data_IF_306639237596
#
_entry.id   IF_306639237596
#
_cell.length_a   1.000
_cell.length_b   1.000
_cell.length_c   1.000
_cell.angle_alpha   90.00
_cell.angle_beta   90.00
_cell.angle_gamma   90.00
#
_symmetry.space_group_name_H-M   'P 1'
#
loop_
_entity.id
_entity.type
_entity.pdbx_description
1 polymer ?
#
# COMPACT_ATOMS: atom_id res chain seq x y z
N UNK A 1 -47.20 13.39 21.34
CA UNK A 1 -45.72 13.38 21.13
C UNK A 1 -44.63 12.20 20.31
N UNK A 2 -45.48 11.90 19.33
CA UNK A 2 -45.23 10.71 18.27
C UNK A 2 -44.38 11.16 17.45
N UNK A 3 -43.93 10.15 16.67
CA UNK A 3 -42.88 10.49 15.69
C UNK A 3 -41.57 10.73 16.19
N UNK A 4 -40.76 10.08 16.08
CA UNK A 4 -39.64 9.40 14.99
C UNK A 4 -39.59 8.04 15.15
N UNK A 5 -40.40 7.37 14.20
CA UNK A 5 -40.39 6.22 13.96
C UNK A 5 -38.92 6.09 13.00
N UNK A 6 -37.93 4.75 12.60
CA UNK A 6 -37.65 4.29 11.59
C UNK A 6 -35.87 5.57 11.49
N UNK A 7 -34.47 4.50 11.94
CA UNK A 7 -33.45 5.15 11.67
C UNK A 7 -32.86 3.53 11.98
N UNK A 8 -33.11 2.07 11.96
CA UNK A 8 -32.29 1.59 10.88
C UNK A 8 -30.51 1.54 11.46
N UNK A 9 -30.50 0.80 12.61
CA UNK A 9 -28.62 0.52 12.58
C UNK A 9 -28.18 -0.48 11.52
N UNK A 10 -28.24 0.07 10.44
CA UNK A 10 -27.77 -0.39 9.32
C UNK A 10 -26.63 0.50 9.25
N UNK A 11 -25.34 0.77 9.79
CA UNK A 11 -24.69 1.12 10.13
C UNK A 11 -23.18 -0.32 9.72
N UNK A 12 -23.68 0.01 9.05
CA UNK A 12 -23.01 -1.39 7.97
C UNK A 12 -21.50 -0.49 8.37
N UNK A 13 -20.26 -1.34 8.83
CA UNK A 13 -18.96 -1.29 9.16
C UNK A 13 -18.32 -1.46 8.07
N UNK A 14 -18.50 -0.87 7.52
CA UNK A 14 -17.53 -0.05 6.24
C UNK A 14 -16.52 0.30 6.61
N UNK A 15 -15.85 -0.48 7.17
CA UNK A 15 -14.11 0.33 7.99
C UNK A 15 -13.31 1.27 6.88
N UNK A 16 -14.16 2.51 7.28
CA UNK A 16 -13.22 3.63 6.82
C UNK A 16 -12.27 3.34 5.82
N UNK A 17 -12.51 4.16 4.34
CA UNK A 17 -11.56 4.17 3.91
C UNK A 17 -11.10 5.66 3.34
N UNK A 18 -10.40 5.60 4.35
CA UNK A 18 -9.24 6.70 4.43
C UNK A 18 -7.97 6.05 4.24
N UNK A 19 -7.54 6.42 2.91
CA UNK A 19 -6.43 6.47 2.56
C UNK A 19 -4.61 5.67 2.70
N UNK A 20 -4.80 4.34 2.67
CA UNK A 20 -3.58 3.34 2.98
C UNK A 20 -2.54 4.45 1.94
N UNK A 21 -3.06 4.42 1.14
CA UNK A 21 -1.72 5.52 0.70
C UNK A 21 -1.18 6.51 0.85
N UNK A 22 -1.26 7.62 1.50
CA UNK A 22 -1.25 8.48 2.66
C UNK A 22 -0.11 8.14 4.04
N UNK A 23 -0.28 7.61 4.09
CA UNK A 23 0.23 6.70 5.54
C UNK A 23 1.15 5.83 5.24
N UNK A 24 1.24 5.03 4.24
CA UNK A 24 2.11 4.68 3.84
C UNK A 24 3.19 4.88 2.83
N UNK A 25 3.17 6.78 2.33
CA UNK A 25 3.96 7.27 1.43
C UNK A 25 4.96 8.22 2.59
N UNK A 26 3.97 8.72 3.53
CA UNK A 26 4.56 9.13 4.93
C UNK A 26 5.83 8.34 5.49
N UNK A 27 5.74 7.19 5.37
CA UNK A 27 6.43 6.04 6.50
C UNK A 27 7.34 5.55 5.72
N UNK A 28 7.25 5.67 4.28
CA UNK A 28 8.09 5.39 3.17
C UNK A 28 9.13 7.00 3.27
N UNK A 29 8.68 7.82 3.34
CA UNK A 29 9.63 9.45 3.05
C UNK A 29 10.15 9.32 4.97
N UNK A 30 9.79 8.88 5.80
CA UNK A 30 9.92 8.97 7.04
C UNK A 30 11.55 8.18 7.25
N UNK A 31 10.75 6.72 6.75
CA UNK A 31 12.31 5.86 6.52
C UNK A 31 13.70 6.06 5.98
N UNK A 32 13.05 7.25 4.47
CA UNK A 32 14.15 7.55 3.44
C UNK A 32 15.16 8.42 4.13
N UNK A 33 14.52 9.44 4.86
CA UNK A 33 14.92 10.46 6.03
C UNK A 33 15.80 9.74 6.86
N UNK A 34 15.49 8.94 7.53
CA UNK A 34 16.23 8.22 8.18
C UNK A 34 17.47 7.41 7.94
N UNK A 35 17.27 6.78 6.64
CA UNK A 35 18.39 6.51 5.97
C UNK A 35 19.44 7.61 4.85
N UNK A 36 19.35 8.70 5.62
CA UNK A 36 20.19 10.02 5.03
C UNK A 36 19.62 10.75 3.36
N UNK A 37 18.83 9.40 2.92
CA UNK A 37 17.98 10.08 1.85
C UNK A 37 16.44 10.45 1.16
N UNK A 38 16.03 10.57 0.43
CA UNK A 38 15.26 10.73 -0.20
C UNK A 38 13.98 10.51 -1.41
N UNK A 39 13.21 10.86 -1.72
CA UNK A 39 12.22 9.90 -2.98
C UNK A 39 13.23 11.31 -4.36
N UNK A 40 13.58 12.66 -4.12
CA UNK A 40 13.99 12.45 -4.85
C UNK A 40 15.16 12.32 -5.29
N UNK A 41 16.09 11.90 -4.21
CA UNK A 41 17.22 11.62 -4.11
C UNK A 41 17.25 10.40 -5.29
N UNK A 42 16.24 9.03 -4.55
CA UNK A 42 15.89 7.95 -5.56
C UNK A 42 15.77 7.93 -6.79
N UNK A 43 14.49 9.35 -7.57
CA UNK A 43 14.70 9.80 -8.65
C UNK A 43 15.97 10.15 -9.21
N UNK A 44 17.16 10.62 -9.27
CA UNK A 44 18.27 11.25 -9.34
C UNK A 44 18.88 9.58 -9.82
N UNK A 45 19.16 9.18 -8.86
CA UNK A 45 19.82 8.02 -9.30
C UNK A 45 19.08 7.46 -9.94
N UNK A 46 17.83 7.34 -10.44
CA UNK A 46 16.96 6.04 -11.27
C UNK A 46 17.19 6.83 -12.40
N UNK A 47 17.32 8.11 -12.70
CA UNK A 47 17.23 9.26 -13.75
C UNK A 47 15.60 9.12 -14.38
N UNK A 48 14.85 9.48 -13.41
CA UNK A 48 13.20 9.66 -13.63
C UNK A 48 12.78 10.65 -13.16
N UNK A 49 11.08 11.16 -13.41
CA UNK A 49 11.07 12.01 -12.74
C UNK A 49 10.78 11.78 -11.58
N UNK A 50 10.78 12.34 -10.38
CA UNK A 50 10.38 12.40 -9.17
C UNK A 50 8.87 12.50 -8.69
N UNK A 51 7.80 13.05 -9.57
CA UNK A 51 6.59 12.88 -9.62
C UNK A 51 6.16 11.37 -9.59
N UNK A 52 6.54 10.66 -10.71
CA UNK A 52 6.99 8.95 -11.02
C UNK A 52 7.17 8.13 -9.85
N UNK A 53 8.22 8.69 -8.74
CA UNK A 53 8.44 7.82 -7.55
C UNK A 53 7.68 8.63 -6.48
N UNK A 54 7.09 9.13 -6.40
CA UNK A 54 5.23 9.92 -5.32
C UNK A 54 4.55 8.93 -5.88
N UNK A 55 4.37 8.97 -7.15
CA UNK A 55 3.31 8.13 -7.25
C UNK A 55 3.30 6.97 -7.30
N UNK A 56 4.32 5.89 -7.18
CA UNK A 56 4.88 4.69 -6.66
C UNK A 56 4.74 4.34 -5.14
N UNK A 57 5.80 5.59 -4.81
CA UNK A 57 5.33 5.44 -3.17
C UNK A 57 4.44 5.71 -2.06
N UNK A 58 3.18 6.20 -2.74
CA UNK A 58 1.78 6.04 -2.98
C UNK A 58 0.64 5.13 -3.25
N UNK A 59 1.56 3.98 -3.93
CA UNK A 59 1.05 2.77 -4.72
C UNK A 59 0.07 3.23 -5.77
N UNK A 60 -0.05 4.11 -5.79
CA UNK A 60 -0.90 4.82 -7.63
C UNK A 60 -0.43 4.22 -8.69
N UNK A 61 1.02 3.43 -8.91
CA UNK A 61 1.54 3.00 -9.90
C UNK A 61 2.56 2.11 -9.52
N UNK A 62 2.08 0.82 -10.55
CA UNK A 62 3.34 0.04 -10.24
C UNK A 62 4.86 0.19 -11.08
N UNK A 63 6.21 -0.06 -10.68
CA UNK A 63 7.07 0.07 -11.03
C UNK A 63 8.41 -0.53 -10.39
N UNK A 64 8.84 -2.06 -10.56
CA UNK A 64 9.30 -2.92 -10.67
C UNK A 64 10.79 -2.19 -9.93
N UNK A 65 11.39 -1.63 -11.20
CA UNK A 65 12.55 -0.18 -10.83
C UNK A 65 12.50 0.32 -10.05
N UNK A 66 11.73 1.41 -9.43
CA UNK A 66 11.44 2.19 -8.76
C UNK A 66 11.30 1.74 -7.18
N UNK A 67 10.37 0.84 -7.08
CA UNK A 67 9.88 -0.13 -6.08
C UNK A 67 11.45 -0.58 -5.67
N UNK A 68 11.87 -1.67 -6.25
CA UNK A 68 13.74 -1.95 -5.89
C UNK A 68 14.66 -1.00 -5.50
N UNK A 69 14.52 0.26 -6.17
CA UNK A 69 15.11 1.12 -6.03
C UNK A 69 14.95 2.28 -4.48
N UNK A 70 13.73 1.98 -4.17
CA UNK A 70 13.13 2.42 -2.88
C UNK A 70 13.47 0.90 -1.54
N UNK A 71 13.39 0.30 -1.95
CA UNK A 71 13.87 -0.75 -1.40
C UNK A 71 15.07 -1.27 -0.95
N UNK A 72 15.82 -1.01 -1.42
CA UNK A 72 17.13 -0.82 -1.84
C UNK A 72 17.79 0.11 -0.97
N UNK A 73 17.49 1.45 -0.82
CA UNK A 73 17.48 2.62 0.12
C UNK A 73 17.67 2.26 1.72
N UNK A 74 16.56 1.55 1.85
CA UNK A 74 16.11 0.94 3.38
C UNK A 74 16.05 -0.41 3.49
N UNK A 75 17.22 -1.30 2.48
CA UNK A 75 17.93 -2.21 3.20
C UNK A 75 16.81 -3.39 3.11
N UNK A 76 15.39 -3.03 2.65
CA UNK A 76 13.98 -4.00 2.26
C UNK A 76 14.06 -4.89 1.28
N UNK A 77 13.20 -5.99 0.92
CA UNK A 77 12.14 -6.45 0.07
C UNK A 77 10.78 -5.09 -0.17
N UNK A 78 10.65 -5.21 -1.43
CA UNK A 78 8.87 -4.60 -2.10
C UNK A 78 8.04 -4.59 -1.08
N UNK A 79 8.02 -6.29 -1.35
CA UNK A 79 7.18 -6.84 -0.79
C UNK A 79 6.88 -6.02 1.00
N UNK A 80 7.54 -5.70 1.95
CA UNK A 80 8.00 -4.80 3.07
C UNK A 80 6.83 -3.58 3.07
N UNK A 81 7.52 -3.09 1.41
CA UNK A 81 6.95 -1.80 2.12
C UNK A 81 5.57 -1.54 1.41
N UNK A 82 4.99 -2.86 0.28
CA UNK A 82 3.86 -2.76 -0.35
C UNK A 82 3.33 -4.05 0.21
N UNK A 83 2.75 -4.22 1.04
CA UNK A 83 2.46 -6.17 1.83
C UNK A 83 1.10 -6.04 0.73
N UNK A 84 0.13 -5.67 0.85
CA UNK A 84 -0.94 -5.54 -0.03
C UNK A 84 -0.59 -6.51 -1.47
N UNK A 85 0.35 -6.06 -1.76
CA UNK A 85 0.62 -6.18 -3.69
C UNK A 85 1.54 -7.57 -3.34
N UNK A 86 1.78 -7.91 -1.99
CA UNK A 86 2.85 -9.38 -2.36
C UNK A 86 2.15 -10.21 -1.21
N UNK A 87 1.10 -9.90 -0.27
CA UNK A 87 0.21 -10.93 0.31
C UNK A 87 0.05 -12.13 -1.15
N UNK A 88 0.84 -13.22 -0.62
CA UNK A 88 -0.10 -14.21 -1.29
C UNK A 88 -1.38 -14.62 -1.42
N UNK A 89 -2.34 -15.11 -2.36
CA UNK A 89 -3.51 -15.63 -1.49
C UNK A 89 -3.83 -16.60 -1.13
N UNK A 90 -3.87 -16.43 0.06
CA UNK A 90 -4.64 -17.37 1.00
C UNK A 90 -4.50 -18.29 0.55
N UNK A 91 -3.80 -19.90 0.06
CA UNK A 91 -4.33 -21.30 -0.82
C UNK A 91 -5.45 -21.27 0.05
N UNK A 92 -6.70 -21.54 -0.44
CA UNK A 92 -7.89 -21.78 -0.11
C UNK A 92 -7.40 -23.53 -0.41
N UNK A 93 -7.48 -24.39 0.29
CA UNK A 93 -7.64 -25.91 -0.32
C UNK A 93 -8.90 -25.69 -0.82
N UNK A 94 -8.56 -26.22 -2.34
CA UNK A 94 -9.45 -26.70 -3.26
C UNK A 94 -10.01 -28.19 -2.42
N UNK A 95 -11.37 -27.90 -1.54
CA UNK A 95 -12.13 -29.02 -1.64
C UNK A 95 -12.17 -30.44 -2.72
N UNK A 96 -11.16 -30.96 -2.70
CA UNK A 96 -11.70 -32.10 -3.53
C UNK A 96 -12.30 -32.76 -2.79
N UNK A 97 -13.65 -32.54 -2.74
CA UNK A 97 -15.01 -33.62 -2.66
C UNK A 97 -14.92 -34.01 -3.74
N UNK A 98 -14.49 -35.71 -4.40
CA UNK A 98 -15.00 -36.55 -3.82
C UNK A 98 -16.46 -36.64 -3.49
N UNK A 99 -16.98 -36.66 -4.85
CA UNK A 99 -18.37 -37.33 -5.46
C UNK A 99 -18.23 -39.19 -5.42
N UNK A 100 -18.62 -39.64 -4.59
CA UNK A 100 -19.15 -40.80 -5.14
C UNK A 100 -20.62 -40.71 -5.81
#
# INVERSE_FOLDING_TARGET
>A
MLLICAYSESHSFHHDTMRPAREQHERIKMRLRLAGSSLAAVARELGVAATTVTTVSQGARRSRRIEAGIAAKLGVGPAELWPERYSAPESTPRRHGGGP
#
